data_IF_539370872208
#
_entry.id   IF_539370872208
#
_cell.length_a   1.000
_cell.length_b   1.000
_cell.length_c   1.000
_cell.angle_alpha   90.00
_cell.angle_beta   90.00
_cell.angle_gamma   90.00
#
_symmetry.space_group_name_H-M   'P 1'
#
loop_
_entity.id
_entity.type
_entity.pdbx_description
1 polymer ?
#
# COMPACT_ATOMS: atom_id res chain seq x y z
N UNK A 1 -42.17 -3.13 12.23
CA UNK A 1 -40.97 -3.27 12.84
C UNK A 1 -39.92 -2.33 12.48
N UNK A 2 -40.05 -1.51 12.17
CA UNK A 2 -39.08 -0.19 12.22
C UNK A 2 -38.03 -0.66 13.05
N UNK A 3 -36.59 -1.33 12.56
CA UNK A 3 -35.44 -1.12 13.30
C UNK A 3 -35.10 0.10 13.47
N UNK A 4 -35.27 0.99 14.91
CA UNK A 4 -34.73 2.45 14.81
C UNK A 4 -33.27 2.41 14.74
N UNK A 5 -33.11 3.46 13.69
CA UNK A 5 -31.69 3.10 13.27
C UNK A 5 -30.36 3.19 14.45
N UNK A 6 -29.64 2.20 15.11
CA UNK A 6 -29.18 2.48 16.47
C UNK A 6 -28.26 3.40 16.41
N UNK A 7 -28.45 4.47 16.96
CA UNK A 7 -27.73 5.66 17.53
C UNK A 7 -26.23 5.04 18.41
N UNK A 8 -25.40 4.68 16.83
CA UNK A 8 -23.80 4.17 17.68
C UNK A 8 -23.44 5.61 18.18
N UNK A 9 -23.12 5.52 19.05
CA UNK A 9 -22.17 6.59 19.37
C UNK A 9 -20.74 7.07 18.73
N UNK A 10 -20.68 8.33 18.60
CA UNK A 10 -19.46 8.73 17.72
C UNK A 10 -18.44 8.30 18.16
N UNK A 11 -17.71 7.84 19.63
CA UNK A 11 -17.10 7.86 20.22
C UNK A 11 -16.70 6.13 19.41
N UNK A 12 -17.91 5.34 19.23
CA UNK A 12 -17.98 3.85 18.42
C UNK A 12 -17.21 3.81 17.06
N UNK A 13 -18.04 4.94 16.36
CA UNK A 13 -17.50 4.89 15.19
C UNK A 13 -16.12 5.55 14.81
N UNK A 14 -15.79 6.31 15.87
CA UNK A 14 -14.18 5.99 15.53
C UNK A 14 -13.36 5.42 15.98
N UNK A 15 -13.24 4.33 16.82
CA UNK A 15 -12.62 3.38 17.35
C UNK A 15 -12.94 1.98 15.86
N UNK A 16 -14.10 2.38 15.38
CA UNK A 16 -14.06 1.37 14.14
C UNK A 16 -13.31 1.91 13.04
N UNK A 17 -13.16 2.88 12.66
CA UNK A 17 -12.15 4.03 11.92
C UNK A 17 -10.76 3.35 11.78
N UNK A 18 -10.57 3.88 13.28
CA UNK A 18 -9.46 3.43 14.00
C UNK A 18 -8.38 2.37 13.73
N UNK A 19 -9.29 1.07 14.10
CA UNK A 19 -9.37 -0.66 13.95
C UNK A 19 -9.17 -0.40 12.26
N UNK A 20 -9.82 -0.11 11.39
CA UNK A 20 -9.56 -0.12 9.84
C UNK A 20 -8.27 0.45 9.77
N UNK A 21 -8.19 1.54 10.44
CA UNK A 21 -6.70 2.69 9.79
C UNK A 21 -5.47 1.71 10.42
N UNK A 22 -5.51 1.09 11.33
CA UNK A 22 -4.09 0.05 12.05
C UNK A 22 -4.38 -0.99 10.95
N UNK A 23 -5.34 -1.59 10.97
CA UNK A 23 -5.46 -2.77 10.12
C UNK A 23 -4.50 -2.47 8.60
N UNK A 24 -5.31 -1.51 7.90
CA UNK A 24 -4.84 -1.32 6.53
C UNK A 24 -3.01 -0.72 6.53
N UNK A 25 -2.89 -0.43 7.46
CA UNK A 25 -1.54 0.41 7.77
C UNK A 25 -0.71 -1.04 7.80
N UNK A 26 -0.84 -2.46 8.51
CA UNK A 26 -0.38 -3.15 8.62
C UNK A 26 -0.30 -4.08 7.54
N UNK A 27 -1.32 -4.29 6.59
CA UNK A 27 -1.59 -4.85 5.61
C UNK A 27 -0.72 -3.87 4.55
N UNK A 28 -0.37 -2.54 4.36
CA UNK A 28 0.46 -2.01 3.61
C UNK A 28 1.84 -2.02 4.16
N UNK A 29 2.42 -2.18 5.37
CA UNK A 29 3.49 -2.71 5.43
C UNK A 29 4.08 -4.32 5.24
N UNK A 30 2.68 -5.67 5.54
CA UNK A 30 3.15 -6.34 4.95
C UNK A 30 3.24 -6.55 3.88
N UNK A 31 2.38 -6.06 2.57
CA UNK A 31 2.70 -6.36 1.40
C UNK A 31 4.06 -5.50 1.05
N UNK A 32 4.68 -4.52 1.31
CA UNK A 32 6.34 -4.07 1.13
C UNK A 32 7.04 -4.63 1.57
N UNK A 33 7.11 -5.60 2.66
CA UNK A 33 7.73 -6.74 3.46
C UNK A 33 8.14 -7.87 2.48
N UNK A 34 6.68 -8.28 2.03
CA UNK A 34 7.03 -9.23 0.75
C UNK A 34 7.39 -8.94 -0.37
N UNK A 35 7.06 -8.05 -1.10
CA UNK A 35 7.91 -7.19 -2.21
C UNK A 35 9.43 -6.92 -2.16
N UNK A 36 10.17 -6.71 -1.17
CA UNK A 36 11.30 -6.78 -0.41
C UNK A 36 12.03 -7.80 -0.27
N UNK A 37 11.34 -8.75 0.27
CA UNK A 37 11.58 -10.08 0.46
C UNK A 37 11.81 -10.71 -1.19
N UNK A 38 10.97 -10.72 -2.04
CA UNK A 38 10.90 -11.60 -3.25
C UNK A 38 12.11 -11.09 -3.92
N UNK A 39 12.37 -9.53 -3.76
CA UNK A 39 13.80 -8.87 -4.49
C UNK A 39 15.31 -9.70 -3.87
N UNK A 40 14.92 -9.20 -2.86
CA UNK A 40 15.78 -10.02 -1.78
C UNK A 40 16.65 -11.30 -2.44
N UNK A 41 15.72 -12.17 -2.47
CA UNK A 41 15.46 -13.49 -3.05
C UNK A 41 15.88 -13.93 -4.31
N UNK A 42 15.47 -12.64 -5.47
CA UNK A 42 15.71 -12.87 -6.93
C UNK A 42 17.18 -12.20 -6.79
N UNK A 43 17.51 -11.12 -6.24
CA UNK A 43 19.04 -10.66 -6.03
C UNK A 43 19.78 -11.57 -5.83
N UNK A 44 19.82 -12.22 -4.49
CA UNK A 44 20.61 -13.43 -4.16
C UNK A 44 20.92 -14.87 -5.01
N UNK A 45 19.70 -14.85 -6.02
CA UNK A 45 19.77 -15.90 -7.06
C UNK A 45 20.18 -15.46 -8.46
N UNK A 46 20.21 -14.31 -8.60
CA UNK A 46 20.72 -14.01 -9.51
C UNK A 46 23.10 -13.81 -9.76
N UNK A 47 23.36 -13.75 -8.15
CA UNK A 47 24.45 -13.71 -8.05
C UNK A 47 24.56 -15.40 -7.33
N UNK A 48 23.82 -16.29 -7.43
CA UNK A 48 24.01 -17.76 -7.26
C UNK A 48 24.69 -18.45 -8.26
N UNK A 49 25.84 -19.56 -8.54
CA UNK A 49 26.49 -20.12 -9.21
C UNK A 49 25.58 -21.30 -9.83
N UNK A 50 24.78 -21.48 -8.89
CA UNK A 50 23.72 -22.45 -9.52
C UNK A 50 22.72 -22.11 -10.66
N UNK A 51 22.11 -20.94 -10.93
CA UNK A 51 21.33 -20.53 -11.30
C UNK A 51 21.83 -19.54 -12.40
N UNK A 52 21.58 -19.83 -13.92
CA UNK A 52 21.95 -19.35 -14.78
C UNK A 52 20.97 -18.30 -15.32
N UNK A 53 20.50 -16.95 -14.31
CA UNK A 53 19.34 -16.14 -14.98
C UNK A 53 19.93 -14.90 -16.08
N UNK A 54 19.24 -14.77 -17.02
CA UNK A 54 19.81 -13.93 -18.10
C UNK A 54 19.68 -12.59 -17.43
N UNK A 55 20.17 -11.58 -17.51
CA UNK A 55 20.01 -10.21 -16.60
C UNK A 55 19.08 -9.49 -17.07
N UNK A 56 18.46 -9.71 -18.52
CA UNK A 56 16.60 -8.84 -19.01
C UNK A 56 15.74 -9.60 -18.27
N UNK A 57 16.01 -10.92 -18.12
CA UNK A 57 14.73 -11.70 -17.44
C UNK A 57 14.21 -11.72 -15.68
N UNK A 58 15.66 -11.25 -15.66
CA UNK A 58 15.70 -10.20 -14.09
C UNK A 58 15.37 -9.09 -13.99
N UNK A 59 15.82 -8.47 -14.55
CA UNK A 59 14.85 -6.89 -14.25
C UNK A 59 13.67 -7.05 -14.82
N UNK A 60 13.34 -7.65 -16.03
CA UNK A 60 11.53 -7.88 -16.31
C UNK A 60 10.94 -8.33 -15.42
N UNK A 61 11.09 -9.50 -14.21
CA UNK A 61 10.76 -9.98 -13.13
C UNK A 61 10.71 -9.33 -12.37
N UNK A 62 11.73 -8.96 -11.71
CA UNK A 62 11.92 -7.95 -10.55
C UNK A 62 11.22 -6.85 -10.75
N UNK A 63 10.76 -6.16 -11.72
CA UNK A 63 9.91 -5.07 -11.85
C UNK A 63 8.59 -5.27 -12.33
N UNK A 64 8.55 -6.58 -12.42
CA UNK A 64 6.98 -7.14 -12.51
C UNK A 64 6.46 -7.45 -10.97
N UNK A 65 7.31 -7.65 -10.50
CA UNK A 65 6.93 -8.06 -9.17
C UNK A 65 7.11 -6.59 -8.25
N UNK A 66 8.30 -6.04 -8.24
CA UNK A 66 7.62 -4.50 -7.64
C UNK A 66 6.15 -3.92 -8.44
N UNK A 67 6.42 -4.02 -9.07
CA UNK A 67 4.59 -3.42 -9.99
C UNK A 67 3.25 -3.91 -9.23
N UNK A 68 3.77 -5.27 -9.03
CA UNK A 68 2.58 -5.92 -9.07
C UNK A 68 2.50 -5.92 -7.23
N UNK A 69 3.11 -5.40 -6.57
CA UNK A 69 2.96 -5.40 -5.11
C UNK A 69 2.46 -3.88 -5.13
N UNK A 70 2.87 -2.81 -6.04
CA UNK A 70 2.75 -1.45 -6.10
C UNK A 70 1.41 -1.34 -5.96
N UNK A 71 0.78 -1.91 -7.06
CA UNK A 71 -0.76 -2.05 -7.10
C UNK A 71 -1.71 -2.40 -5.99
N UNK A 72 -0.97 -3.56 -5.14
CA UNK A 72 -1.92 -3.75 -4.03
C UNK A 72 -1.06 -3.00 -3.29
N UNK A 73 -0.51 -2.43 -2.90
CA UNK A 73 -0.29 -1.33 -1.74
C UNK A 73 -0.57 -0.19 -2.16
N UNK A 74 -0.78 0.37 -3.29
CA UNK A 74 -1.72 1.80 -3.88
C UNK A 74 -3.14 1.16 -2.81
N UNK A 75 -3.89 0.24 -3.20
CA UNK A 75 -5.05 -0.33 -3.00
C UNK A 75 -5.08 -0.28 -1.63
N UNK A 76 -4.70 -0.87 -0.63
CA UNK A 76 -4.58 -0.29 0.74
C UNK A 76 -4.15 0.74 1.39
N UNK A 77 -3.26 1.54 0.91
CA UNK A 77 -3.18 3.50 0.93
C UNK A 77 -3.73 3.75 0.36
N UNK A 78 -5.01 3.82 -0.55
CA UNK A 78 -6.30 4.83 -0.48
C UNK A 78 -7.43 4.42 0.60
N UNK A 79 -7.77 3.33 0.93
CA UNK A 79 -8.41 2.73 1.99
C UNK A 79 -7.96 3.57 3.23
N UNK A 80 -6.57 3.37 3.41
CA UNK A 80 -6.09 3.93 5.10
C UNK A 80 -6.25 5.41 4.72
N UNK A 81 -5.75 5.97 3.79
CA UNK A 81 -6.08 7.26 3.86
C UNK A 81 -7.55 8.05 3.52
N UNK A 82 -8.45 7.49 2.91
CA UNK A 82 -9.92 7.65 3.47
C UNK A 82 -10.54 7.16 4.44
N UNK A 83 -10.02 6.21 5.12
CA UNK A 83 -10.50 6.13 6.57
C UNK A 83 -9.81 7.52 7.45
N UNK A 84 -8.34 7.62 7.32
CA UNK A 84 -7.86 9.00 8.10
C UNK A 84 -8.50 10.61 7.87
N UNK A 85 -9.31 10.45 6.13
CA UNK A 85 -10.07 11.51 6.47
C UNK A 85 -11.07 11.53 7.21
N UNK A 86 -11.64 10.29 7.48
CA UNK A 86 -13.47 9.89 7.98
C UNK A 86 -13.15 10.37 9.16
N UNK A 87 -11.69 10.22 9.99
CA UNK A 87 -11.90 10.19 11.42
C UNK A 87 -11.85 11.47 11.30
N UNK A 88 -10.81 12.70 10.90
CA UNK A 88 -10.62 13.71 10.93
C UNK A 88 -11.75 14.37 10.57
N UNK A 89 -12.80 14.09 9.81
CA UNK A 89 -14.23 14.81 9.77
C UNK A 89 -15.00 14.07 10.50
N UNK A 90 -15.44 12.89 11.65
CA UNK A 90 -16.14 13.05 12.41
C UNK A 90 -15.42 13.68 13.70
N UNK A 91 -14.23 13.89 13.85
CA UNK A 91 -13.42 14.77 15.24
C UNK A 91 -13.84 16.25 14.86
N UNK A 92 -13.99 16.61 13.41
CA UNK A 92 -14.76 18.16 13.80
C UNK A 92 -15.72 18.24 13.63
N UNK A 93 -16.77 17.24 13.33
CA UNK A 93 -18.17 17.20 13.80
C UNK A 93 -18.54 17.02 14.86
N UNK A 94 -17.84 16.32 16.05
CA UNK A 94 -17.84 16.35 17.56
C UNK A 94 -17.76 17.41 18.23
N UNK A 95 -16.69 18.08 17.27
CA UNK A 95 -15.94 19.67 18.05
C UNK A 95 -16.57 20.55 17.28
N UNK A 96 -17.67 20.59 16.23
CA UNK A 96 -18.65 21.11 15.93
C UNK A 96 -19.88 21.17 16.57
N UNK A 97 -20.65 19.81 16.92
CA UNK A 97 -21.64 19.58 17.67
C UNK A 97 -22.78 19.45 16.99
N UNK A 98 -22.46 19.04 15.54
CA UNK A 98 -23.09 18.82 14.51
C UNK A 98 -23.60 17.23 13.80
N UNK A 99 -22.87 16.28 14.71
CA UNK A 99 -23.10 15.35 14.50
C UNK A 99 -23.96 14.56 13.92
N UNK A 100 -24.43 14.42 13.04
CA UNK A 100 -26.74 13.90 12.83
C UNK A 100 -26.21 12.49 12.19
N UNK A 101 -25.05 11.51 11.86
CA UNK A 101 -25.51 10.50 11.45
C UNK A 101 -24.55 9.52 11.30
N UNK A 102 -24.20 8.49 11.50
CA UNK A 102 -22.97 7.55 11.36
C UNK A 102 -22.92 7.67 9.48
N UNK A 103 -22.25 7.72 8.86
CA UNK A 103 -21.60 7.35 7.62
C UNK A 103 -20.33 6.45 7.16
N UNK A 104 -20.17 5.46 7.65
CA UNK A 104 -19.22 4.67 7.37
C UNK A 104 -19.13 4.09 5.72
N UNK A 105 -20.79 4.08 5.32
CA UNK A 105 -20.69 3.48 3.62
C UNK A 105 -20.39 4.84 2.86
N UNK A 106 -20.71 5.60 3.11
CA UNK A 106 -20.03 6.82 2.36
C UNK A 106 -18.46 6.72 1.40
N UNK A 107 -17.71 6.48 2.96
CA UNK A 107 -16.05 6.74 2.58
C UNK A 107 -15.59 5.62 2.04
N UNK A 108 -16.21 4.39 1.96
CA UNK A 108 -15.95 3.33 1.06
C UNK A 108 -16.35 3.41 0.18
N UNK A 109 -17.73 4.27 -0.65
CA UNK A 109 -18.16 4.33 -1.79
C UNK A 109 -17.10 5.47 -2.75
N UNK A 110 -17.03 6.39 -1.91
CA UNK A 110 -16.23 7.50 -2.43
C UNK A 110 -14.42 7.05 -3.35
N UNK A 111 -14.37 6.08 -4.39
CA UNK A 111 -13.40 6.03 -4.82
C UNK A 111 -12.72 7.54 -5.54
N UNK A 112 -12.50 8.36 -4.81
CA UNK A 112 -12.05 9.38 -5.31
C UNK A 112 -10.62 8.76 -5.65
N UNK A 113 -10.47 9.04 -7.20
CA UNK A 113 -9.32 8.62 -7.63
C UNK A 113 -7.99 9.13 -7.15
N UNK A 114 -7.44 8.86 -6.13
CA UNK A 114 -5.87 9.31 -5.62
C UNK A 114 -5.25 9.05 -7.55
N UNK A 115 -4.93 9.94 -8.07
CA UNK A 115 -4.33 10.04 -9.07
C UNK A 115 -3.31 9.02 -9.03
N UNK A 116 -2.72 9.01 -10.46
CA UNK A 116 -1.61 7.55 -11.04
C UNK A 116 -0.66 7.51 -10.03
N UNK A 117 0.12 8.51 -9.13
CA UNK A 117 1.33 9.03 -8.40
C UNK A 117 0.99 8.58 -7.17
N UNK A 118 -0.06 8.83 -6.25
CA UNK A 118 -0.61 8.57 -5.00
C UNK A 118 0.48 9.71 -3.84
N UNK A 119 0.38 9.18 -3.05
CA UNK A 119 1.36 10.28 -1.85
C UNK A 119 2.89 10.25 -2.00
N UNK A 120 3.61 10.77 -2.18
CA UNK A 120 5.14 10.40 -1.67
C UNK A 120 5.31 9.26 -1.11
N UNK A 121 5.14 8.78 0.04
CA UNK A 121 5.06 7.82 1.21
C UNK A 121 4.80 6.26 0.51
N UNK A 122 3.98 6.59 -0.15
CA UNK A 122 3.37 5.03 -1.20
C UNK A 122 4.70 4.68 -1.98
N UNK A 123 4.83 5.66 -3.33
CA UNK A 123 5.74 5.49 -4.29
C UNK A 123 6.92 5.33 -4.21
N UNK A 124 7.71 6.06 -3.35
CA UNK A 124 9.09 5.45 -3.41
C UNK A 124 9.64 4.70 -2.82
N UNK A 125 8.92 3.68 -1.65
CA UNK A 125 9.65 2.54 -1.00
C UNK A 125 10.06 1.67 -2.53
N UNK A 126 8.52 1.43 -3.61
CA UNK A 126 8.86 0.82 -4.21
C UNK A 126 9.80 1.33 -6.12
N UNK A 127 9.46 2.74 -5.75
CA UNK A 127 11.18 3.46 -6.91
C UNK A 127 12.22 2.77 -6.01
N UNK A 128 12.81 2.53 -4.70
CA UNK A 128 13.89 2.32 -4.18
C UNK A 128 14.26 0.98 -4.68
N UNK A 129 12.93 -0.09 -4.69
CA UNK A 129 13.28 -1.15 -4.93
C UNK A 129 13.75 -1.53 -6.42
N UNK A 130 13.05 -0.99 -7.51
CA UNK A 130 12.94 -0.43 -8.50
C UNK A 130 14.58 -0.45 -8.99
N UNK A 131 15.23 0.55 -8.49
CA UNK A 131 16.25 0.73 -8.42
C UNK A 131 17.32 -0.37 -8.34
N UNK A 132 16.83 -1.07 -7.26
CA UNK A 132 17.65 -1.77 -6.85
C UNK A 132 18.00 -3.32 -7.83
N UNK A 133 16.95 -3.51 -8.21
CA UNK A 133 16.74 -4.41 -9.46
C UNK A 133 17.35 -3.63 -10.54
N UNK A 134 17.31 -2.69 -11.13
CA UNK A 134 18.09 -2.17 -12.11
C UNK A 134 19.52 -2.13 -12.05
N UNK A 135 20.12 -1.63 -10.91
CA UNK A 135 21.35 -1.72 -10.71
C UNK A 135 22.01 -3.21 -10.48
N UNK A 136 21.24 -4.10 -9.51
CA UNK A 136 21.61 -5.45 -9.76
C UNK A 136 21.53 -5.77 -11.44
N UNK A 137 20.83 -5.97 -12.00
CA UNK A 137 20.61 -6.30 -13.72
C UNK A 137 21.94 -6.23 -14.40
N UNK A 138 22.03 -4.18 -14.29
CA UNK A 138 23.11 -3.97 -14.65
C UNK A 138 24.81 -4.35 -14.66
N UNK A 139 24.69 -4.30 -13.22
CA UNK A 139 26.15 -4.96 -12.60
C UNK A 139 26.57 -6.37 -13.19
N UNK A 140 25.39 -7.27 -12.92
CA UNK A 140 25.33 -8.91 -13.37
C UNK A 140 25.70 -8.63 -15.12
N UNK A 141 25.85 -7.84 -16.22
CA UNK A 141 25.59 -7.22 -17.20
C UNK A 141 27.17 -7.17 -17.85
N UNK A 142 27.36 -6.28 -16.58
CA UNK A 142 28.94 -5.52 -16.91
C UNK A 142 29.95 -6.79 -16.26
N UNK A 143 29.74 -7.80 -15.53
CA UNK A 143 30.53 -8.63 -14.77
C UNK A 143 30.39 -9.97 -16.13
N UNK A 144 29.42 -9.70 -16.56
CA UNK A 144 29.55 -11.36 -17.67
C UNK A 144 30.42 -10.52 -18.86
N UNK A 145 30.23 -9.40 -19.22
CA UNK A 145 30.85 -8.85 -20.32
C UNK A 145 32.76 -8.66 -20.28
N UNK A 146 33.17 -9.01 -18.76
CA UNK A 146 34.58 -9.01 -18.82
C UNK A 146 35.05 -10.01 -18.66
#
# INVERSE_FOLDING_TARGET
MEEEPKELDPIEEIKIVQDIIITQEQFCFKVFSWAAGFITALTLGLFHNSVNIPYFLYIACGLTIVFGFYIVGRHHWHTFSSAIERSRQIESAINAGSYNSFKLNHVLENDKSMGILGGYKLWLPYLILSIVVVVAGVGKYYNEAL
#
